data_IF_058318636316
#
_entry.id   IF_058318636316
#
_cell.length_a   1.000
_cell.length_b   1.000
_cell.length_c   1.000
_cell.angle_alpha   90.00
_cell.angle_beta   90.00
_cell.angle_gamma   90.00
#
_symmetry.space_group_name_H-M   'P 1'
#
loop_
_entity.id
_entity.type
_entity.pdbx_description
1 polymer ?
#
# COMPACT_ATOMS: atom_id res chain seq x y z
N UNK A 1 -25.83 -38.75 22.89
CA UNK A 1 -27.04 -37.58 22.52
C UNK A 1 -26.57 -36.43 23.17
N UNK A 2 -26.84 -35.42 22.27
CA UNK A 2 -26.53 -33.64 22.93
C UNK A 2 -27.25 -33.32 24.08
N UNK A 3 -27.15 -32.70 25.06
CA UNK A 3 -26.67 -31.30 24.60
C UNK A 3 -25.80 -30.91 26.02
N UNK A 4 -25.32 -29.66 25.36
CA UNK A 4 -24.52 -28.42 26.01
C UNK A 4 -25.42 -27.58 26.56
N UNK A 5 -25.70 -26.96 27.91
CA UNK A 5 -26.14 -26.01 28.25
C UNK A 5 -24.83 -24.84 28.41
N UNK A 6 -25.06 -23.81 27.70
CA UNK A 6 -24.33 -22.65 28.36
C UNK A 6 -24.53 -21.42 29.36
N UNK A 7 -24.44 -21.69 30.24
CA UNK A 7 -24.59 -20.53 31.62
C UNK A 7 -23.99 -19.28 30.94
N UNK A 8 -24.60 -17.96 30.84
CA UNK A 8 -23.96 -16.23 30.83
C UNK A 8 -23.53 -16.19 32.15
N UNK A 9 -22.43 -15.78 32.13
CA UNK A 9 -21.48 -15.13 33.18
C UNK A 9 -22.64 -13.56 33.02
N UNK A 10 -22.68 -13.32 33.67
CA UNK A 10 -23.43 -11.89 34.13
C UNK A 10 -22.03 -11.08 34.99
N UNK A 11 -21.41 -10.37 34.43
CA UNK A 11 -20.59 -9.09 34.75
C UNK A 11 -21.27 -8.02 35.82
N UNK A 12 -20.96 -8.67 37.03
CA UNK A 12 -21.12 -7.12 37.74
C UNK A 12 -20.00 -6.36 37.35
N UNK A 13 -20.29 -5.27 36.93
CA UNK A 13 -18.95 -3.97 37.06
C UNK A 13 -19.66 -2.71 37.91
N UNK A 14 -18.86 -2.05 39.02
CA UNK A 14 -18.71 -1.65 39.96
C UNK A 14 -18.74 -0.59 39.92
N UNK A 15 -19.05 0.82 40.51
CA UNK A 15 -19.61 1.90 40.92
C UNK A 15 -17.78 2.76 40.37
N UNK A 16 -18.63 4.12 39.78
CA UNK A 16 -17.63 5.18 39.96
C UNK A 16 -17.35 6.03 38.40
N UNK A 17 -17.82 6.93 38.97
CA UNK A 17 -18.02 8.17 38.70
C UNK A 17 -16.84 8.79 37.65
N UNK A 18 -17.94 9.10 36.56
CA UNK A 18 -17.76 10.67 35.88
C UNK A 18 -18.62 11.26 34.52
N UNK A 19 -19.19 12.23 34.91
CA UNK A 19 -20.07 12.95 34.45
C UNK A 19 -20.15 13.34 32.73
N UNK A 20 -20.52 12.54 31.95
CA UNK A 20 -20.81 12.98 30.65
C UNK A 20 -21.82 12.40 29.29
N UNK A 21 -22.14 11.43 30.36
CA UNK A 21 -23.09 9.98 29.59
C UNK A 21 -24.50 10.57 28.46
N UNK A 22 -24.53 9.83 27.60
CA UNK A 22 -25.24 10.34 26.59
C UNK A 22 -26.58 10.01 27.65
N UNK A 23 -27.58 11.01 27.06
CA UNK A 23 -29.22 10.73 27.86
C UNK A 23 -29.78 9.57 27.41
N UNK A 24 -30.15 9.29 28.09
CA UNK A 24 -31.33 7.57 27.66
C UNK A 24 -32.03 8.33 26.95
N UNK A 25 -32.66 9.33 26.68
CA UNK A 25 -33.62 9.16 25.54
C UNK A 25 -32.59 9.72 24.03
N UNK A 26 -31.68 10.08 24.15
CA UNK A 26 -30.56 9.67 22.97
C UNK A 26 -29.98 8.90 22.38
N UNK A 27 -29.64 7.58 23.42
CA UNK A 27 -29.82 6.32 23.24
C UNK A 27 -30.79 5.52 22.65
N UNK A 28 -32.39 5.77 23.29
CA UNK A 28 -33.22 5.17 22.79
C UNK A 28 -33.72 5.64 21.34
N UNK A 29 -33.50 6.89 21.14
CA UNK A 29 -33.43 7.03 19.80
C UNK A 29 -32.46 6.60 18.70
N UNK A 30 -31.14 6.57 19.00
CA UNK A 30 -30.08 6.32 18.06
C UNK A 30 -30.52 4.38 17.95
N UNK A 31 -30.99 4.13 18.73
CA UNK A 31 -31.51 2.56 18.63
C UNK A 31 -33.08 2.36 18.18
N UNK A 32 -33.69 3.05 17.88
CA UNK A 32 -35.18 3.35 17.12
C UNK A 32 -34.04 3.85 15.88
N UNK A 33 -33.42 4.55 15.16
CA UNK A 33 -33.15 4.94 13.94
C UNK A 33 -32.40 3.50 13.32
N UNK A 34 -31.75 3.35 14.31
CA UNK A 34 -30.65 1.96 13.71
C UNK A 34 -31.80 0.77 13.51
N UNK A 35 -32.84 0.18 14.24
CA UNK A 35 -33.50 -0.38 13.94
C UNK A 35 -34.98 -0.64 12.61
N UNK A 36 -34.53 0.97 12.60
CA UNK A 36 -35.98 1.40 11.24
C UNK A 36 -34.82 1.13 10.11
N UNK A 37 -33.42 1.23 10.39
CA UNK A 37 -32.68 1.39 8.65
C UNK A 37 -32.37 -0.38 8.59
N UNK A 38 -32.70 -0.99 9.91
CA UNK A 38 -32.16 -2.89 9.76
C UNK A 38 -33.42 -3.11 9.29
N UNK A 39 -34.61 -3.02 9.67
CA UNK A 39 -35.80 -3.16 8.97
C UNK A 39 -36.18 -3.27 7.43
N UNK A 40 -35.92 -1.83 7.09
CA UNK A 40 -35.34 -1.16 5.66
C UNK A 40 -34.64 -2.27 4.95
N UNK A 41 -33.47 -2.33 5.28
CA UNK A 41 -31.84 -3.13 4.45
C UNK A 41 -33.03 -5.07 4.39
N UNK A 42 -33.65 -5.28 5.66
CA UNK A 42 -34.14 -6.67 4.96
C UNK A 42 -35.11 -6.53 4.16
N UNK A 43 -35.43 -5.38 4.26
CA UNK A 43 -36.70 -5.39 3.37
C UNK A 43 -36.53 -5.19 1.69
N UNK A 44 -35.15 -4.31 1.41
CA UNK A 44 -34.29 -4.44 0.10
C UNK A 44 -33.67 -6.04 -0.35
N UNK A 45 -33.43 -6.77 0.94
CA UNK A 45 -32.52 -7.70 0.34
C UNK A 45 -33.60 -8.89 0.17
N UNK A 46 -34.81 -8.89 0.75
CA UNK A 46 -35.84 -9.58 0.78
C UNK A 46 -36.44 -9.28 -1.07
N UNK A 47 -36.39 -7.51 -1.64
CA UNK A 47 -36.61 -7.38 -2.75
C UNK A 47 -35.75 -8.23 -4.22
N UNK A 48 -34.27 -7.65 -3.14
CA UNK A 48 -33.50 -8.30 -4.47
C UNK A 48 -33.39 -9.60 -4.09
N UNK A 49 -33.66 -10.35 -3.84
CA UNK A 49 -33.81 -11.96 -3.41
C UNK A 49 -34.90 -12.30 -4.50
N UNK A 50 -35.90 -12.01 -4.56
CA UNK A 50 -37.32 -12.56 -5.33
C UNK A 50 -37.14 -11.87 -6.72
N UNK A 51 -36.00 -10.75 -7.45
CA UNK A 51 -35.42 -10.84 -8.09
C UNK A 51 -34.36 -11.52 -9.16
N UNK A 52 -34.00 -12.63 -8.63
CA UNK A 52 -33.05 -13.29 -9.01
C UNK A 52 -33.40 -14.83 -8.66
N UNK A 53 -34.84 -14.79 -8.80
CA UNK A 53 -35.38 -16.38 -9.13
C UNK A 53 -35.65 -16.71 -10.48
N UNK A 54 -35.55 -15.65 -11.38
CA UNK A 54 -35.57 -16.28 -13.01
C UNK A 54 -34.69 -16.15 -14.01
N UNK A 55 -33.81 -17.18 -13.44
CA UNK A 55 -33.01 -17.43 -14.52
C UNK A 55 -32.12 -18.63 -13.91
N UNK A 56 -32.25 -19.65 -14.38
CA UNK A 56 -31.15 -20.77 -15.17
C UNK A 56 -30.20 -21.57 -13.75
N UNK A 57 -30.75 -22.90 -13.60
CA UNK A 57 -30.18 -24.16 -12.39
C UNK A 57 -29.54 -24.95 -13.47
N UNK A 58 -28.09 -25.27 -12.92
CA UNK A 58 -27.90 -26.33 -12.89
C UNK A 58 -26.02 -26.93 -12.78
N UNK A 59 -25.80 -27.00 -11.38
CA UNK A 59 -24.58 -27.80 -10.87
C UNK A 59 -23.55 -28.66 -11.53
N UNK A 60 -22.56 -28.53 -11.41
CA UNK A 60 -21.56 -29.65 -11.26
C UNK A 60 -20.70 -29.77 -10.48
N UNK A 61 -20.21 -30.63 -9.77
CA UNK A 61 -19.54 -30.80 -8.26
C UNK A 61 -18.12 -31.23 -8.71
N UNK A 62 -16.64 -30.74 -8.47
CA UNK A 62 -15.62 -31.96 -7.65
C UNK A 62 -15.02 -31.10 -7.23
N UNK A 63 -14.59 -31.79 -5.77
CA UNK A 63 -13.53 -31.43 -4.66
C UNK A 63 -12.30 -31.94 -5.08
N UNK A 64 -11.18 -31.09 -5.33
CA UNK A 64 -10.07 -31.16 -5.16
C UNK A 64 -8.95 -30.37 -4.35
N UNK A 65 -8.33 -31.05 -3.35
CA UNK A 65 -7.41 -30.03 -1.87
C UNK A 65 -6.62 -30.03 -3.13
N UNK A 66 -5.48 -28.46 -2.84
CA UNK A 66 -4.21 -28.21 -3.10
C UNK A 66 -4.22 -27.40 -3.00
N UNK A 67 -3.12 -26.76 -1.96
CA UNK A 67 -2.29 -25.59 -1.90
C UNK A 67 -1.72 -24.82 -2.63
N UNK A 68 -2.73 -23.99 -2.72
CA UNK A 68 -1.97 -22.43 -3.94
C UNK A 68 -1.68 -21.34 -3.40
N UNK A 69 -0.61 -20.62 -3.52
CA UNK A 69 0.17 -19.62 -3.08
C UNK A 69 -0.89 -18.28 -3.56
N UNK A 70 -0.91 -17.08 -2.67
CA UNK A 70 -2.09 -15.98 -2.72
C UNK A 70 -1.72 -15.53 -4.32
N UNK A 71 -2.49 -15.73 -5.22
CA UNK A 71 -2.85 -14.92 -6.49
C UNK A 71 -3.12 -13.76 -5.95
N UNK A 72 -2.39 -12.63 -6.47
CA UNK A 72 -2.58 -10.98 -6.54
C UNK A 72 -3.73 -10.97 -7.65
N UNK A 73 -4.75 -10.73 -7.63
CA UNK A 73 -5.42 -10.29 -9.06
C UNK A 73 -4.64 -9.08 -10.01
N UNK A 74 -4.12 -9.47 -11.18
CA UNK A 74 -3.31 -8.35 -11.95
C UNK A 74 -4.22 -7.47 -12.56
N UNK A 75 -4.38 -6.30 -12.53
CA UNK A 75 -4.96 -5.55 -13.24
C UNK A 75 -3.24 -5.07 -14.13
N UNK A 76 -3.39 -5.89 -15.00
CA UNK A 76 -2.21 -6.19 -16.27
C UNK A 76 -3.02 -5.08 -16.77
N UNK A 77 -2.32 -3.22 -16.36
CA UNK A 77 -2.06 -2.33 -17.34
C UNK A 77 -0.79 -2.76 -18.28
N UNK A 78 -0.76 -2.92 -19.57
CA UNK A 78 0.51 -3.56 -20.57
C UNK A 78 1.20 -2.90 -21.06
N UNK A 79 1.43 -1.55 -20.22
CA UNK A 79 2.24 -0.77 -20.63
C UNK A 79 3.09 -0.66 -18.86
N UNK A 80 2.64 -0.67 -17.77
CA UNK A 80 3.06 -0.60 -16.83
C UNK A 80 3.66 -2.27 -16.03
N UNK A 81 4.94 -2.25 -15.41
CA UNK A 81 4.52 -4.09 -14.73
C UNK A 81 4.82 -3.51 -13.58
N UNK A 82 4.54 -4.10 -12.54
CA UNK A 82 4.99 -4.33 -10.88
C UNK A 82 5.80 -5.64 -11.20
N UNK A 83 7.24 -5.42 -11.00
CA UNK A 83 8.49 -6.07 -10.44
C UNK A 83 8.57 -6.80 -9.21
N UNK A 84 7.93 -5.96 -8.14
CA UNK A 84 7.92 -6.79 -6.76
C UNK A 84 7.22 -5.89 -5.91
N UNK A 85 6.30 -6.51 -5.07
CA UNK A 85 5.90 -6.13 -3.69
C UNK A 85 6.19 -6.12 -2.89
N UNK A 86 6.71 -5.20 -1.51
CA UNK A 86 7.12 -5.73 -0.44
C UNK A 86 6.32 -4.85 0.55
N UNK A 87 6.41 -5.33 1.75
CA UNK A 87 5.56 -5.17 2.81
C UNK A 87 6.79 -4.80 4.26
N UNK A 88 6.51 -3.75 4.81
CA UNK A 88 6.65 -3.66 5.86
C UNK A 88 5.90 -2.49 7.12
N UNK A 89 5.51 -3.21 8.35
CA UNK A 89 4.93 -2.54 9.29
C UNK A 89 6.52 -1.79 9.75
N UNK A 90 5.69 -0.76 10.38
CA UNK A 90 6.57 0.17 11.37
C UNK A 90 6.76 -0.19 12.74
N UNK A 91 7.94 -0.17 13.47
CA UNK A 91 8.17 -0.63 14.48
C UNK A 91 7.68 0.09 15.80
N UNK A 92 6.41 0.53 15.66
CA UNK A 92 5.50 0.99 16.65
C UNK A 92 4.27 1.02 16.53
N UNK A 93 3.94 -0.13 15.36
CA UNK A 93 2.49 -0.57 15.37
C UNK A 93 1.57 0.54 14.80
N UNK A 94 1.84 1.81 14.19
CA UNK A 94 1.18 2.45 13.82
C UNK A 94 0.76 2.61 12.00
N UNK A 95 1.79 2.28 11.25
CA UNK A 95 1.74 2.07 9.78
C UNK A 95 2.24 0.67 9.41
N UNK A 96 1.36 0.43 8.58
CA UNK A 96 2.39 -0.70 7.54
C UNK A 96 2.47 0.03 6.35
N UNK A 97 4.10 -0.06 5.94
CA UNK A 97 4.20 0.40 4.77
C UNK A 97 4.06 -0.81 3.15
N UNK A 98 3.60 -0.71 1.73
CA UNK A 98 3.47 -0.96 0.66
C UNK A 98 3.85 -0.78 -0.29
N UNK A 99 5.31 -1.51 -0.56
CA UNK A 99 6.41 -0.99 -1.82
C UNK A 99 6.04 -1.64 -2.98
N UNK A 100 5.93 -1.05 -4.05
CA UNK A 100 5.55 -1.09 -5.59
C UNK A 100 6.49 -0.94 -6.59
N UNK A 101 7.80 -1.62 -6.62
CA UNK A 101 8.50 -1.69 -8.00
C UNK A 101 7.49 -2.18 -9.00
N UNK A 102 7.89 -0.61 -9.86
CA UNK A 102 8.00 -0.85 -11.31
C UNK A 102 8.07 -0.44 -12.50
N UNK A 103 7.85 -0.97 -13.40
CA UNK A 103 8.40 -0.33 -14.65
C UNK A 103 7.50 -0.53 -15.31
N UNK A 104 8.16 1.25 -16.31
CA UNK A 104 7.41 1.44 -17.33
C UNK A 104 7.80 0.66 -19.00
N UNK A 105 7.45 -0.03 -19.31
CA UNK A 105 7.63 -0.71 -20.51
C UNK A 105 7.14 0.00 -21.51
N UNK A 106 6.47 1.20 -21.79
CA UNK A 106 6.16 2.12 -22.98
C UNK A 106 7.08 2.87 -23.33
N UNK A 107 6.65 3.47 -24.44
CA UNK A 107 7.53 4.43 -25.19
C UNK A 107 7.23 5.61 -24.41
N UNK A 108 6.61 6.09 -24.08
CA UNK A 108 6.46 7.72 -23.28
C UNK A 108 6.20 7.77 -21.73
N UNK A 109 6.74 9.00 -21.02
CA UNK A 109 6.35 9.15 -19.75
C UNK A 109 5.27 8.85 -19.10
N UNK A 110 5.33 8.32 -18.02
CA UNK A 110 4.17 7.70 -17.57
C UNK A 110 3.87 8.57 -16.07
N UNK A 111 2.30 9.12 -15.37
CA UNK A 111 1.89 8.94 -14.20
C UNK A 111 1.46 7.96 -13.65
N UNK A 112 2.12 7.20 -12.53
CA UNK A 112 1.36 6.13 -11.62
C UNK A 112 0.54 6.23 -10.43
N UNK A 113 -0.76 5.58 -10.64
CA UNK A 113 -1.40 6.49 -9.57
C UNK A 113 -1.79 4.68 -8.66
N UNK A 114 -2.12 4.18 -7.27
CA UNK A 114 -2.74 2.90 -7.18
C UNK A 114 -3.97 3.49 -5.73
N UNK A 115 -4.74 2.87 -5.90
CA UNK A 115 -6.04 2.64 -4.69
C UNK A 115 -5.87 1.21 -4.44
N UNK A 116 -5.69 0.71 -3.12
CA UNK A 116 -5.53 -0.37 -2.88
C UNK A 116 -6.41 -0.64 -1.21
N UNK A 117 -6.65 -1.82 -1.34
CA UNK A 117 -7.26 -2.15 -0.26
C UNK A 117 -6.64 -3.59 0.83
N UNK A 118 -6.37 -3.13 1.55
CA UNK A 118 -5.69 -4.30 2.78
C UNK A 118 -6.56 -5.72 3.13
N UNK A 119 -6.23 -6.75 3.30
CA UNK A 119 -6.91 -7.94 4.18
C UNK A 119 -5.98 -8.77 4.80
N UNK A 120 -6.66 -9.03 6.21
CA UNK A 120 -6.39 -9.87 6.93
C UNK A 120 -5.98 -11.46 6.54
N UNK A 121 -6.00 -12.35 7.17
CA UNK A 121 -5.87 -14.21 6.63
C UNK A 121 -6.87 -14.28 6.45
N UNK A 122 -7.76 -13.67 7.14
CA UNK A 122 -9.28 -14.32 7.59
C UNK A 122 -10.34 -13.28 6.60
N UNK A 123 -9.57 -12.48 5.61
CA UNK A 123 -10.60 -12.01 4.52
C UNK A 123 -11.01 -10.31 5.03
N UNK A 124 -10.42 -10.36 6.90
CA UNK A 124 -11.42 -9.01 7.14
C UNK A 124 -10.45 -7.74 6.39
N UNK A 125 -11.11 -6.73 5.92
CA UNK A 125 -10.45 -5.45 5.41
C UNK A 125 -10.12 -4.54 6.45
N UNK A 126 -8.64 -4.24 7.09
CA UNK A 126 -8.10 -4.14 7.81
C UNK A 126 -7.31 -2.53 7.11
N UNK A 127 -7.38 -1.92 6.22
CA UNK A 127 -6.94 -0.66 6.06
C UNK A 127 -7.39 -0.29 4.06
N UNK A 128 -7.55 0.91 3.96
CA UNK A 128 -7.20 1.39 2.35
C UNK A 128 -5.85 2.34 2.35
N UNK A 129 -5.31 2.69 1.65
CA UNK A 129 -4.47 3.62 1.18
C UNK A 129 -4.27 3.97 -0.75
N UNK A 130 -3.40 5.32 -0.63
CA UNK A 130 -3.33 4.79 -1.98
C UNK A 130 -1.83 5.49 -2.54
N UNK A 131 -0.91 5.32 -3.44
CA UNK A 131 0.38 5.93 -4.02
C UNK A 131 0.28 6.54 -5.26
N UNK A 132 1.37 7.19 -5.37
CA UNK A 132 1.85 7.95 -6.21
C UNK A 132 3.09 7.98 -7.18
N UNK A 133 3.40 8.11 -8.46
CA UNK A 133 4.44 8.29 -8.73
C UNK A 133 4.39 8.91 -10.03
N UNK A 134 4.71 10.15 -9.89
CA UNK A 134 4.91 11.35 -11.30
C UNK A 134 6.18 10.75 -12.29
N UNK A 135 5.89 10.81 -13.48
CA UNK A 135 7.00 11.14 -14.48
C UNK A 135 8.03 9.97 -14.33
N UNK A 136 7.27 8.57 -14.38
CA UNK A 136 8.27 7.50 -14.83
C UNK A 136 8.68 7.30 -16.20
N UNK A 137 9.85 7.54 -16.48
CA UNK A 137 10.43 7.39 -17.76
C UNK A 137 10.31 6.03 -18.60
N UNK A 138 9.98 5.95 -20.03
CA UNK A 138 9.94 5.32 -20.69
C UNK A 138 11.28 3.98 -20.28
N UNK A 139 11.08 3.00 -20.46
CA UNK A 139 11.66 1.99 -19.95
C UNK A 139 12.68 2.14 -18.58
N UNK A 140 12.18 2.64 -17.60
CA UNK A 140 12.95 2.96 -16.64
C UNK A 140 12.13 2.43 -15.30
N UNK A 141 12.59 2.02 -14.14
CA UNK A 141 12.14 1.18 -13.02
C UNK A 141 12.38 2.23 -11.77
N UNK A 142 11.11 2.55 -10.79
CA UNK A 142 11.40 2.90 -10.00
C UNK A 142 10.17 2.34 -8.52
N UNK A 143 10.18 3.47 -7.50
CA UNK A 143 9.08 2.70 -6.24
C UNK A 143 7.99 3.77 -5.95
N UNK A 144 6.90 3.37 -5.82
CA UNK A 144 6.19 3.80 -5.19
C UNK A 144 6.05 3.21 -3.97
N UNK A 145 4.96 3.96 -3.28
CA UNK A 145 4.37 3.41 -1.69
C UNK A 145 3.44 3.68 -1.29
N UNK A 146 3.02 3.05 -0.71
CA UNK A 146 1.30 3.16 0.24
C UNK A 146 1.60 3.25 1.55
N UNK A 147 0.75 3.71 2.46
CA UNK A 147 1.09 3.97 3.89
C UNK A 147 -0.70 3.40 4.11
N UNK A 148 -0.59 2.14 4.95
CA UNK A 148 -2.21 2.24 5.64
C UNK A 148 -1.89 2.40 7.30
N UNK A 149 -2.83 3.00 7.40
CA UNK A 149 -2.71 3.44 9.00
C UNK A 149 -3.18 2.12 10.01
N UNK A 150 -3.04 1.52 9.92
CA UNK A 150 -3.11 -0.41 10.60
C UNK A 150 -1.95 -1.01 11.51
N UNK A 151 -2.66 -1.55 12.34
CA UNK A 151 -1.19 -2.43 13.28
C UNK A 151 -1.53 -3.88 12.68
N UNK A 152 -2.72 -4.53 11.79
CA UNK A 152 -3.28 -5.62 11.73
C UNK A 152 -2.25 -6.35 10.81
N UNK A 153 -1.90 -7.59 11.03
CA UNK A 153 -0.84 -8.06 10.00
C UNK A 153 -1.58 -8.26 8.79
N UNK A 154 -1.39 -7.59 7.82
CA UNK A 154 -2.38 -7.63 6.15
C UNK A 154 -1.25 -9.06 5.57
N UNK A 155 -2.22 -9.47 4.52
CA UNK A 155 -1.42 -10.89 4.55
C UNK A 155 -1.90 -10.63 2.63
N UNK A 156 -2.62 -9.59 2.30
CA UNK A 156 -3.50 -9.71 0.86
C UNK A 156 -3.56 -8.19 0.35
N UNK A 157 -3.35 -7.84 -0.52
CA UNK A 157 -3.48 -6.47 -1.09
C UNK A 157 -4.61 -6.86 -2.13
N UNK A 158 -5.32 -5.82 -2.80
CA UNK A 158 -6.35 -5.80 -3.70
C UNK A 158 -6.02 -4.02 -4.04
N UNK A 159 -5.23 -4.24 -5.02
CA UNK A 159 -4.80 -2.63 -5.69
C UNK A 159 -5.23 -2.82 -7.00
N UNK A 160 -6.04 -1.21 -7.66
CA UNK A 160 -6.05 -1.26 -8.49
C UNK A 160 -4.97 0.03 -9.05
N UNK A 161 -4.23 0.00 -10.17
CA UNK A 161 -2.75 0.26 -11.04
C UNK A 161 -3.63 1.58 -12.11
N UNK A 162 -3.21 2.86 -11.87
CA UNK A 162 -4.13 3.54 -12.86
C UNK A 162 -2.27 3.98 -13.31
N UNK A 163 -2.47 4.34 -14.84
CA UNK A 163 -1.22 4.95 -15.79
C UNK A 163 -2.12 5.88 -16.41
N UNK A 164 -1.24 6.93 -16.78
CA UNK A 164 -1.49 7.83 -17.70
C UNK A 164 -0.30 8.80 -18.40
N UNK A 165 -0.55 9.09 -19.44
CA UNK A 165 0.72 9.84 -19.77
C UNK A 165 1.15 11.47 -19.15
N UNK A 166 2.21 11.79 -19.02
CA UNK A 166 2.25 12.92 -17.83
C UNK A 166 2.20 13.68 -18.70
N UNK A 167 1.31 14.91 -18.36
CA UNK A 167 1.15 15.93 -18.88
C UNK A 167 1.84 17.51 -18.75
N UNK A 168 2.76 17.17 -17.41
CA UNK A 168 3.37 18.32 -16.51
C UNK A 168 4.59 18.45 -16.84
N UNK A 169 5.04 17.10 -16.78
CA UNK A 169 5.98 16.25 -16.16
C UNK A 169 7.17 15.29 -17.25
N UNK A 170 8.81 15.94 -16.98
CA UNK A 170 9.14 14.38 -17.85
C UNK A 170 10.22 14.05 -17.21
N UNK A 171 10.09 12.30 -17.15
CA UNK A 171 11.28 11.97 -16.19
C UNK A 171 12.82 12.54 -16.45
N UNK A 172 13.10 12.62 -15.62
CA UNK A 172 15.23 12.78 -15.62
C UNK A 172 15.84 11.44 -14.80
N UNK A 173 15.01 10.12 -14.16
CA UNK A 173 15.39 8.93 -14.09
C UNK A 173 16.47 8.30 -15.01
N UNK A 174 16.42 8.45 -16.38
CA UNK A 174 16.88 8.03 -17.30
C UNK A 174 18.34 9.15 -17.40
N UNK A 175 18.47 10.01 -17.32
CA UNK A 175 19.42 10.86 -17.08
C UNK A 175 20.30 10.77 -15.83
N UNK A 176 19.85 10.11 -14.83
CA UNK A 176 20.14 9.86 -13.13
C UNK A 176 21.23 8.50 -13.33
N UNK A 177 22.78 9.20 -12.84
CA UNK A 177 23.10 7.55 -12.66
C UNK A 177 23.59 7.92 -10.58
N UNK A 178 23.75 6.48 -9.90
CA UNK A 178 24.52 6.75 -8.99
C UNK A 178 25.30 5.85 -8.70
N UNK A 179 26.69 5.98 -7.71
CA UNK A 179 27.81 5.28 -7.09
C UNK A 179 27.02 5.01 -5.60
N UNK A 180 27.04 3.48 -5.21
CA UNK A 180 27.38 3.29 -3.81
C UNK A 180 28.68 2.80 -3.19
N UNK A 181 28.63 3.31 -1.98
CA UNK A 181 29.72 2.97 -1.08
C UNK A 181 29.49 2.41 -0.02
N UNK A 182 28.78 1.14 -0.26
CA UNK A 182 28.48 0.47 1.54
C UNK A 182 29.45 0.63 2.98
N UNK A 183 28.97 1.00 3.89
CA UNK A 183 29.65 1.50 5.05
C UNK A 183 28.59 0.85 6.18
N UNK A 184 29.33 0.51 7.62
CA UNK A 184 28.62 0.02 8.38
C UNK A 184 27.00 0.74 8.67
N UNK A 185 26.59 0.03 8.80
CA UNK A 185 24.68 0.25 8.89
C UNK A 185 24.26 0.84 7.93
N UNK A 186 24.42 0.94 6.53
CA UNK A 186 24.49 1.92 5.23
C UNK A 186 25.13 1.81 4.27
N UNK A 187 24.84 2.81 3.70
CA UNK A 187 25.46 3.19 2.17
C UNK A 187 25.64 4.75 2.18
N UNK A 188 26.68 5.35 1.30
CA UNK A 188 26.56 6.67 0.84
C UNK A 188 26.38 6.65 -0.45
N UNK A 189 25.47 6.90 -1.26
CA UNK A 189 24.86 7.04 -2.35
C UNK A 189 25.42 8.47 -2.56
N UNK A 190 25.92 8.12 -4.19
CA UNK A 190 26.30 9.62 -4.97
C UNK A 190 25.25 9.81 -6.15
N UNK A 191 24.46 10.73 -6.34
CA UNK A 191 23.49 10.73 -7.21
C UNK A 191 23.95 11.57 -8.42
N UNK A 192 23.98 11.64 -9.78
CA UNK A 192 24.58 12.23 -10.92
C UNK A 192 23.62 12.97 -11.84
N UNK A 193 23.41 14.08 -11.73
CA UNK A 193 22.49 13.77 -13.09
C UNK A 193 23.51 14.30 -14.60
N UNK A 194 23.03 13.21 -15.17
CA UNK A 194 23.68 13.16 -16.48
C UNK A 194 23.39 13.73 -17.94
N UNK A 195 22.25 14.57 -17.60
CA UNK A 195 20.92 15.46 -18.17
C UNK A 195 21.53 16.40 -18.79
N UNK A 196 20.87 17.02 -19.29
CA UNK A 196 20.73 18.70 -20.29
C UNK A 196 20.41 19.64 -19.15
N UNK A 197 19.21 19.30 -18.69
CA UNK A 197 18.23 19.87 -18.32
C UNK A 197 18.83 19.74 -16.25
N UNK A 198 18.05 20.46 -15.53
CA UNK A 198 18.21 20.25 -13.32
C UNK A 198 16.93 19.23 -13.58
N UNK A 199 17.40 18.04 -12.72
CA UNK A 199 16.58 17.13 -12.21
C UNK A 199 16.09 17.68 -10.59
N UNK A 200 14.54 17.98 -10.77
CA UNK A 200 14.10 18.33 -9.85
C UNK A 200 13.31 17.59 -9.43
N UNK A 201 13.32 17.51 -7.47
CA UNK A 201 12.72 16.82 -6.10
C UNK A 201 13.45 15.52 -6.78
N UNK A 202 14.54 15.01 -7.10
CA UNK A 202 15.27 13.84 -6.99
C UNK A 202 15.16 13.36 -5.39
N UNK A 203 14.41 12.09 -5.66
CA UNK A 203 14.57 11.31 -4.06
C UNK A 203 14.97 9.40 -4.59
N UNK A 204 15.83 9.75 -3.64
CA UNK A 204 16.57 8.36 -3.77
C UNK A 204 15.92 7.47 -2.33
N UNK A 205 15.14 5.89 -2.69
CA UNK A 205 14.53 5.57 -1.71
C UNK A 205 15.80 3.84 -1.90
N UNK A 206 16.25 4.13 -0.54
CA UNK A 206 17.26 2.60 -0.41
C UNK A 206 16.15 1.64 1.04
N UNK A 207 16.19 0.34 -0.08
CA UNK A 207 14.96 -0.63 0.48
C UNK A 207 16.17 -1.84 0.99
N UNK A 208 15.91 -2.23 2.48
CA UNK A 208 17.50 -2.92 2.99
C UNK A 208 16.45 -4.23 3.07
N UNK A 209 17.27 -5.51 2.95
CA UNK A 209 16.99 -6.79 2.71
C UNK A 209 17.65 -7.67 3.64
N UNK A 210 17.22 -8.94 4.32
CA UNK A 210 17.88 -9.61 4.79
C UNK A 210 17.47 -11.02 5.04
N UNK A 211 18.42 -11.48 3.89
CA UNK A 211 17.48 -13.16 3.15
C UNK A 211 16.93 -13.03 2.36
N UNK A 212 16.21 -11.88 1.92
CA UNK A 212 15.41 -11.43 0.95
C UNK A 212 14.20 -10.90 1.37
N UNK A 213 13.74 -10.73 2.70
CA UNK A 213 12.63 -10.00 3.22
C UNK A 213 13.07 -9.21 3.59
N UNK A 214 12.14 -7.70 3.09
CA UNK A 214 12.50 -6.55 3.71
C UNK A 214 12.39 -5.93 5.16
N UNK A 215 13.56 -5.19 5.35
CA UNK A 215 13.69 -5.24 6.97
C UNK A 215 13.72 -3.69 7.36
N UNK A 216 13.84 -2.79 6.21
CA UNK A 216 14.18 -1.63 6.53
C UNK A 216 14.27 -0.52 5.25
N UNK A 217 13.87 1.06 5.33
CA UNK A 217 13.71 1.68 4.23
C UNK A 217 14.35 3.08 4.86
N UNK A 218 14.55 3.31 4.34
CA UNK A 218 15.25 4.71 4.23
C UNK A 218 14.64 5.86 2.66
N UNK A 219 14.28 7.19 2.36
CA UNK A 219 14.28 7.92 1.45
C UNK A 219 15.04 9.47 1.96
N UNK A 220 15.16 9.55 1.04
CA UNK A 220 16.62 11.17 1.29
C UNK A 220 16.19 11.79 0.01
N UNK A 221 15.92 13.11 -0.51
CA UNK A 221 16.56 13.98 -0.99
C UNK A 221 17.52 14.27 -1.45
N UNK A 222 17.67 14.01 -2.59
CA UNK A 222 19.05 14.44 -3.84
C UNK A 222 19.00 15.60 -4.30
N UNK A 223 18.84 17.00 -3.58
CA UNK A 223 18.36 18.37 -4.38
C UNK A 223 19.60 19.33 -3.46
N UNK A 224 19.68 19.95 -3.96
CA UNK A 224 20.77 21.64 -3.98
C UNK A 224 19.25 22.37 -3.13
N UNK A 225 19.82 23.66 -2.70
CA UNK A 225 18.88 24.84 -2.16
C UNK A 225 17.82 25.50 -2.64
N UNK A 226 17.86 25.12 -4.32
CA UNK A 226 16.71 25.26 -5.49
C UNK A 226 16.07 23.53 -5.39
N UNK A 227 15.89 23.03 -4.61
CA UNK A 227 15.40 21.44 -4.95
C UNK A 227 15.59 20.55 -6.24
N UNK A 228 16.83 21.15 -6.39
CA UNK A 228 17.50 20.35 -7.73
C UNK A 228 18.73 19.69 -7.70
N UNK A 229 18.89 18.88 -8.96
CA UNK A 229 20.58 18.59 -9.29
C UNK A 229 20.71 19.22 -10.47
N UNK A 230 21.85 20.14 -10.82
CA UNK A 230 22.00 21.04 -11.85
C UNK A 230 23.05 20.03 -12.89
N UNK A 231 22.67 19.64 -13.87
CA UNK A 231 23.40 19.54 -15.15
C UNK A 231 25.11 19.00 -14.60
N UNK A 232 24.90 18.01 -14.94
CA UNK A 232 26.77 17.36 -14.82
C UNK A 232 26.81 17.36 -13.22
N UNK A 233 26.16 17.64 -11.84
CA UNK A 233 26.50 17.65 -11.01
C UNK A 233 25.81 16.36 -10.11
N UNK A 234 26.86 16.26 -8.93
CA UNK A 234 26.61 15.25 -7.67
C UNK A 234 26.56 15.88 -6.44
N UNK A 235 24.94 15.03 -6.01
CA UNK A 235 24.94 15.08 -4.54
C UNK A 235 25.07 13.44 -4.19
N UNK A 236 25.37 13.68 -3.07
CA UNK A 236 25.93 12.63 -1.98
C UNK A 236 24.28 12.64 -0.56
N UNK A 237 24.27 11.67 -0.81
CA UNK A 237 23.65 11.36 1.00
C UNK A 237 24.11 9.80 1.46
N UNK A 238 24.24 10.14 2.43
CA UNK A 238 23.64 8.36 3.25
C UNK A 238 22.49 8.18 4.01
N UNK A 239 22.66 6.96 3.82
CA UNK A 239 20.90 5.67 4.02
C UNK A 239 22.04 5.15 5.16
N UNK A 240 21.09 5.05 6.23
CA UNK A 240 21.15 4.30 7.36
C UNK A 240 19.66 3.09 7.49
N UNK A 241 20.21 1.86 8.08
CA UNK A 241 19.27 0.93 8.38
C UNK A 241 19.37 0.50 10.13
N UNK A 242 18.24 -0.04 10.68
CA UNK A 242 18.06 0.41 12.00
C UNK A 242 18.78 -1.37 12.76
N UNK A 243 17.74 -2.18 11.06
CA UNK A 243 18.02 -3.67 11.54
C UNK A 243 19.60 -4.08 10.45
N UNK A 244 19.72 -5.13 10.36
CA UNK A 244 20.60 -5.86 10.21
C UNK A 244 20.05 -6.33 8.78
N UNK A 245 21.50 -5.49 7.21
CA UNK A 245 20.65 -6.31 6.41
C UNK A 245 22.10 -6.95 5.93
N UNK A 246 21.76 -7.61 4.46
CA UNK A 246 22.94 -8.04 3.87
C UNK A 246 22.49 -7.87 1.79
N UNK A 247 21.34 -6.65 1.60
CA UNK A 247 21.22 -5.76 0.63
C UNK A 247 20.60 -4.72 0.30
N UNK A 248 20.90 -4.33 -0.51
CA UNK A 248 20.31 -2.64 -0.47
C UNK A 248 19.71 -2.73 -2.15
N UNK A 249 18.38 -2.44 -2.01
CA UNK A 249 17.96 -1.96 -3.53
C UNK A 249 17.72 -0.39 -3.59
N UNK A 250 18.47 -0.08 -4.83
CA UNK A 250 18.11 1.59 -4.55
C UNK A 250 17.34 2.07 -5.96
N UNK A 251 16.28 2.56 -5.54
CA UNK A 251 15.54 3.39 -6.59
C UNK A 251 15.60 5.04 -6.51
N UNK A 252 15.69 5.46 -7.97
CA UNK A 252 15.42 7.39 -7.95
C UNK A 252 14.04 7.50 -8.17
N UNK A 253 13.21 8.65 -8.06
CA UNK A 253 12.19 8.74 -8.59
C UNK A 253 12.99 10.96 -9.26
N UNK A 254 12.19 11.60 -9.75
CA UNK A 254 12.45 13.23 -10.20
C UNK A 254 12.14 13.19 -11.55
N UNK A 255 11.78 15.09 -11.66
CA UNK A 255 11.19 15.22 -12.82
C UNK A 255 12.07 16.32 -13.09
N UNK A 256 11.58 16.88 -13.92
CA UNK A 256 11.81 18.46 -14.61
C UNK A 256 10.44 18.65 -15.70
#
# INVERSE_FOLDING_TARGET
MRKIAVMLIGCLILTGCSNSGITQELYESVVAERDALTQKLESLEADVSNNIQHEGEKVSTDETESKETSETKESQNENVEVLAEYTLPDGIGWYTRHFIIVKNNSNETVDISTSSLAYSEDGTMVGAANGKLDALGAGCTSVLYESFETNAQISRYEMELNTSPSQYYKSVIEDLSFVQNDIDGGAVFQVTNNGKDSAEFVEGYALFFKENELVGYESTYFTDDDSQIKPGKTISKQVTAYEDFDRIEFYLTGRK
#
